data_IF_764462325065
#
_entry.id   IF_764462325065
#
_cell.length_a   1.000
_cell.length_b   1.000
_cell.length_c   1.000
_cell.angle_alpha   90.00
_cell.angle_beta   90.00
_cell.angle_gamma   90.00
#
_symmetry.space_group_name_H-M   'P 1'
#
loop_
_entity.id
_entity.type
_entity.pdbx_description
1 polymer ?
#
# COMPACT_ATOMS: atom_id res chain seq x y z
N UNK A 1 -52.83 -30.38 -68.99
CA UNK A 1 -51.36 -31.31 -67.85
C UNK A 1 -50.20 -30.46 -68.21
N UNK A 2 -50.08 -29.96 -69.81
CA UNK A 2 -49.00 -28.45 -69.95
C UNK A 2 -48.38 -27.40 -68.95
N UNK A 3 -49.39 -26.89 -69.11
CA UNK A 3 -49.21 -25.67 -68.16
C UNK A 3 -49.20 -25.52 -66.67
N UNK A 4 -49.41 -27.10 -65.76
CA UNK A 4 -49.22 -27.82 -64.29
C UNK A 4 -47.45 -27.46 -64.32
N UNK A 5 -47.04 -28.35 -65.50
CA UNK A 5 -46.00 -28.71 -65.64
C UNK A 5 -44.84 -27.56 -65.96
N UNK A 6 -45.18 -26.11 -66.40
CA UNK A 6 -44.22 -24.87 -66.43
C UNK A 6 -44.36 -24.29 -65.02
N UNK A 7 -45.89 -24.30 -64.44
CA UNK A 7 -45.82 -23.94 -62.54
C UNK A 7 -45.29 -24.70 -62.24
N UNK A 8 -44.94 -26.00 -61.79
CA UNK A 8 -43.71 -27.08 -61.35
C UNK A 8 -42.56 -26.41 -61.57
N UNK A 9 -41.93 -26.30 -62.64
CA UNK A 9 -40.75 -25.88 -63.42
C UNK A 9 -40.14 -24.48 -62.82
N UNK A 10 -41.41 -23.51 -62.80
CA UNK A 10 -40.92 -22.13 -62.03
C UNK A 10 -41.09 -22.12 -60.60
N UNK A 11 -41.77 -22.88 -59.74
CA UNK A 11 -41.36 -23.60 -58.62
C UNK A 11 -40.22 -23.62 -57.86
N UNK A 12 -39.80 -24.60 -58.47
CA UNK A 12 -38.37 -25.38 -58.41
C UNK A 12 -37.56 -24.25 -59.01
N UNK A 13 -37.43 -23.30 -59.78
CA UNK A 13 -36.66 -22.62 -60.31
C UNK A 13 -36.37 -21.17 -58.85
N UNK A 14 -38.00 -21.06 -58.27
CA UNK A 14 -37.61 -20.26 -57.37
C UNK A 14 -37.37 -21.27 -55.93
N UNK A 15 -37.83 -22.02 -56.08
CA UNK A 15 -37.25 -23.11 -54.32
C UNK A 15 -35.79 -22.70 -54.25
N UNK A 16 -35.08 -22.99 -55.72
CA UNK A 16 -33.57 -23.14 -55.74
C UNK A 16 -32.97 -22.22 -55.36
N UNK A 17 -33.65 -20.85 -55.91
CA UNK A 17 -33.16 -19.69 -55.72
C UNK A 17 -32.78 -18.97 -53.90
N UNK A 18 -34.30 -19.89 -53.56
CA UNK A 18 -34.38 -19.48 -51.89
C UNK A 18 -33.50 -20.40 -51.58
N UNK A 19 -33.34 -21.58 -51.79
CA UNK A 19 -32.12 -22.48 -51.04
C UNK A 19 -30.92 -21.91 -51.33
N UNK A 20 -30.17 -21.23 -52.43
CA UNK A 20 -29.33 -20.63 -52.35
C UNK A 20 -29.10 -19.03 -51.53
N UNK A 21 -30.13 -18.49 -51.78
CA UNK A 21 -30.06 -17.38 -50.81
C UNK A 21 -30.06 -17.56 -49.42
N UNK A 22 -31.03 -18.79 -49.04
CA UNK A 22 -30.76 -19.43 -47.36
C UNK A 22 -29.29 -20.12 -46.73
N UNK A 23 -28.27 -20.84 -48.09
CA UNK A 23 -26.94 -20.89 -47.72
C UNK A 23 -26.22 -19.70 -47.32
N UNK A 24 -26.36 -19.06 -47.99
CA UNK A 24 -25.09 -17.61 -48.04
C UNK A 24 -25.59 -17.06 -46.85
N UNK A 25 -27.20 -16.62 -46.72
CA UNK A 25 -27.05 -15.99 -45.23
C UNK A 25 -26.56 -16.94 -43.83
N UNK A 26 -26.98 -18.35 -44.07
CA UNK A 26 -26.57 -19.13 -43.29
C UNK A 26 -24.52 -19.55 -43.12
N UNK A 27 -24.24 -19.12 -43.90
CA UNK A 27 -22.48 -18.79 -43.94
C UNK A 27 -22.58 -17.43 -43.46
N UNK A 28 -22.38 -16.54 -43.90
CA UNK A 28 -23.04 -15.29 -43.59
C UNK A 28 -22.64 -15.18 -41.86
N UNK A 29 -24.08 -15.78 -41.12
CA UNK A 29 -23.91 -16.20 -39.83
C UNK A 29 -23.29 -16.38 -39.55
N UNK A 30 -22.77 -18.07 -39.85
CA UNK A 30 -21.64 -18.62 -38.98
C UNK A 30 -20.35 -18.03 -38.95
N UNK A 31 -19.90 -17.26 -40.14
CA UNK A 31 -18.86 -15.88 -39.83
C UNK A 31 -19.27 -15.19 -38.79
N UNK A 32 -20.20 -14.37 -38.67
CA UNK A 32 -20.66 -13.43 -37.60
C UNK A 32 -20.69 -14.40 -36.47
N UNK A 33 -21.25 -15.29 -36.08
CA UNK A 33 -20.65 -16.11 -34.85
C UNK A 33 -19.02 -16.24 -34.44
N UNK A 34 -18.57 -16.56 -35.82
CA UNK A 34 -16.92 -16.82 -35.13
C UNK A 34 -16.67 -15.53 -34.56
N UNK A 35 -16.65 -14.52 -35.57
CA UNK A 35 -15.59 -13.32 -35.23
C UNK A 35 -16.79 -12.72 -33.65
N UNK A 36 -17.85 -12.67 -32.91
CA UNK A 36 -18.47 -12.67 -31.97
C UNK A 36 -17.74 -13.19 -31.20
N UNK A 37 -17.38 -14.92 -31.18
CA UNK A 37 -16.63 -15.77 -29.94
C UNK A 37 -15.44 -15.00 -30.12
N UNK A 38 -14.63 -15.03 -31.21
CA UNK A 38 -13.18 -14.26 -30.98
C UNK A 38 -13.08 -13.23 -30.04
N UNK A 39 -14.02 -12.26 -30.30
CA UNK A 39 -13.98 -10.91 -29.78
C UNK A 39 -14.10 -11.03 -28.19
N UNK A 40 -15.27 -12.01 -27.86
CA UNK A 40 -15.74 -12.64 -26.52
C UNK A 40 -14.47 -13.31 -25.89
N UNK A 41 -13.71 -13.89 -26.64
CA UNK A 41 -12.40 -14.19 -25.68
C UNK A 41 -11.27 -13.59 -25.35
N UNK A 42 -10.61 -12.59 -26.61
CA UNK A 42 -10.16 -11.40 -26.43
C UNK A 42 -10.74 -10.55 -25.41
N UNK A 43 -11.80 -10.03 -25.04
CA UNK A 43 -12.19 -9.20 -23.77
C UNK A 43 -12.02 -9.88 -22.44
N UNK A 44 -12.41 -10.99 -22.46
CA UNK A 44 -12.02 -12.48 -21.35
C UNK A 44 -10.64 -12.59 -20.74
N UNK A 45 -9.74 -11.99 -22.03
CA UNK A 45 -8.26 -12.34 -21.34
C UNK A 45 -8.11 -11.29 -20.76
N UNK A 46 -8.40 -10.09 -21.20
CA UNK A 46 -8.47 -8.70 -20.85
C UNK A 46 -8.54 -8.45 -19.25
N UNK A 47 -10.00 -9.09 -19.74
CA UNK A 47 -10.76 -8.96 -17.82
C UNK A 47 -9.40 -9.95 -17.20
N UNK A 48 -8.95 -11.07 -17.68
CA UNK A 48 -8.35 -11.87 -16.61
C UNK A 48 -6.72 -11.07 -16.26
N UNK A 49 -5.73 -10.64 -17.42
CA UNK A 49 -5.33 -9.37 -17.02
C UNK A 49 -5.55 -8.61 -16.14
N UNK A 50 -6.81 -8.27 -16.33
CA UNK A 50 -6.96 -6.85 -15.04
C UNK A 50 -7.26 -6.94 -13.73
N UNK A 51 -7.74 -8.65 -13.61
CA UNK A 51 -7.69 -9.01 -12.43
C UNK A 51 -6.19 -9.68 -11.79
N UNK A 52 -5.48 -9.77 -12.44
CA UNK A 52 -3.95 -10.21 -12.19
C UNK A 52 -3.37 -9.04 -11.64
N UNK A 53 -3.49 -7.90 -12.55
CA UNK A 53 -2.64 -6.80 -12.59
C UNK A 53 -3.74 -6.42 -10.56
N UNK A 54 -5.12 -6.31 -10.59
CA UNK A 54 -5.55 -5.68 -9.08
C UNK A 54 -5.34 -7.10 -8.27
N UNK A 55 -4.80 -8.15 -8.31
CA UNK A 55 -4.21 -8.76 -7.32
C UNK A 55 -2.84 -8.60 -6.53
N UNK A 56 -2.07 -8.07 -8.28
CA UNK A 56 -0.61 -7.67 -7.44
C UNK A 56 -0.55 -6.64 -6.97
N UNK A 57 -1.90 -5.41 -7.27
CA UNK A 57 -1.48 -4.04 -6.45
C UNK A 57 -1.83 -4.76 -4.96
N UNK A 58 -3.28 -5.65 -4.93
CA UNK A 58 -3.31 -5.57 -3.44
C UNK A 58 -2.20 -6.27 -2.79
N UNK A 59 -1.49 -7.29 -3.25
CA UNK A 59 -0.19 -7.76 -2.46
C UNK A 59 1.09 -6.55 -2.32
N UNK A 60 0.67 -5.67 -3.34
CA UNK A 60 2.16 -4.92 -3.25
C UNK A 60 1.60 -3.75 -2.02
N UNK A 61 0.19 -3.32 -1.60
CA UNK A 61 -0.26 -2.72 -0.30
C UNK A 61 -0.06 -3.57 0.95
N UNK A 62 0.05 -4.29 0.71
CA UNK A 62 -0.04 -5.55 1.91
C UNK A 62 1.74 -5.84 2.21
N UNK A 63 2.47 -5.70 1.55
CA UNK A 63 3.80 -5.74 1.81
C UNK A 63 4.18 -4.34 2.21
N UNK A 64 3.98 -3.42 1.63
CA UNK A 64 3.86 -2.00 1.89
C UNK A 64 3.79 -1.39 3.66
N UNK A 65 2.60 -2.43 3.73
CA UNK A 65 1.95 -2.17 5.08
C UNK A 65 2.63 -2.75 6.53
N UNK A 66 2.94 -3.87 5.90
CA UNK A 66 3.56 -5.40 6.66
C UNK A 66 5.17 -4.25 6.64
N UNK A 67 5.81 -3.88 5.85
CA UNK A 67 7.06 -3.29 6.18
C UNK A 67 6.71 -2.23 7.16
N UNK A 68 5.77 -1.17 6.37
CA UNK A 68 5.74 0.04 7.39
C UNK A 68 5.56 -0.26 9.18
N UNK A 69 4.54 -1.02 8.86
CA UNK A 69 4.14 -1.93 10.50
C UNK A 69 5.63 -2.01 11.39
N UNK A 70 6.40 -2.84 10.71
CA UNK A 70 7.50 -3.34 11.37
C UNK A 70 9.10 -2.12 11.19
N UNK A 71 8.61 -1.35 10.60
CA UNK A 71 9.46 0.31 10.74
C UNK A 71 9.52 0.93 12.00
N UNK A 72 7.73 1.25 11.98
CA UNK A 72 7.21 1.70 13.34
C UNK A 72 7.48 0.80 14.41
N UNK A 73 7.17 -0.28 14.83
CA UNK A 73 7.45 -0.77 15.82
C UNK A 73 8.72 -1.06 15.81
N UNK A 74 10.11 -0.73 15.56
CA UNK A 74 11.14 -1.01 15.67
C UNK A 74 11.72 0.42 16.56
N UNK A 75 10.69 1.81 15.68
CA UNK A 75 11.50 3.30 16.14
C UNK A 75 10.33 3.57 17.81
N UNK A 76 9.07 2.77 17.92
CA UNK A 76 8.83 2.49 19.07
C UNK A 76 9.03 1.55 20.13
N UNK A 77 10.06 0.78 19.81
CA UNK A 77 11.03 -0.21 21.08
C UNK A 77 12.49 0.81 20.78
N UNK A 78 12.68 1.42 20.32
CA UNK A 78 13.93 2.43 20.57
C UNK A 78 13.88 3.80 21.44
N UNK A 79 12.25 4.14 21.07
CA UNK A 79 12.14 5.19 21.99
C UNK A 79 11.92 4.52 23.24
N UNK A 80 10.98 3.83 23.43
CA UNK A 80 10.84 2.84 25.03
C UNK A 80 12.30 2.71 25.72
N UNK A 81 12.86 2.40 24.72
CA UNK A 81 14.28 1.67 25.49
C UNK A 81 14.89 2.69 25.85
N UNK A 82 15.32 3.92 25.50
CA UNK A 82 15.82 5.29 25.71
C UNK A 82 15.07 5.90 26.67
N UNK A 83 13.42 6.24 26.43
CA UNK A 83 13.25 6.20 28.03
C UNK A 83 13.38 5.60 28.99
N UNK A 84 13.37 4.01 28.92
CA UNK A 84 13.37 3.39 30.16
C UNK A 84 15.45 3.49 30.76
N UNK A 85 15.99 3.70 30.17
CA UNK A 85 17.29 3.95 30.62
C UNK A 85 17.66 5.27 31.18
N UNK A 86 17.03 5.98 30.02
CA UNK A 86 16.87 7.58 31.23
C UNK A 86 16.13 7.01 32.44
N UNK A 87 15.24 6.78 32.43
CA UNK A 87 14.59 6.37 34.11
C UNK A 87 15.23 6.07 34.77
N UNK A 88 16.10 4.70 34.69
CA UNK A 88 16.63 3.63 35.53
C UNK A 88 17.86 4.12 36.29
N UNK A 89 18.41 5.49 35.47
CA UNK A 89 19.77 6.10 35.73
C UNK A 89 19.50 6.93 36.34
N UNK A 90 18.22 7.73 36.24
CA UNK A 90 17.70 8.89 37.08
C UNK A 90 17.30 8.90 38.38
N UNK A 91 17.13 7.36 38.17
CA UNK A 91 16.79 7.12 40.11
C UNK A 91 14.80 7.42 40.11
N UNK A 92 14.28 6.47 39.70
CA UNK A 92 12.76 5.69 39.89
C UNK A 92 13.17 4.75 40.69
N UNK A 93 13.71 5.41 41.75
CA UNK A 93 12.72 3.66 43.03
C UNK A 93 11.65 4.23 42.65
N UNK A 94 10.72 3.67 42.83
CA UNK A 94 9.19 2.90 43.12
C UNK A 94 9.32 2.49 44.89
N UNK A 95 9.74 3.90 45.33
CA UNK A 95 9.66 3.37 47.09
C UNK A 95 8.27 3.07 47.22
N UNK A 96 7.94 1.79 47.71
CA UNK A 96 6.97 1.15 47.69
C UNK A 96 6.19 1.87 49.15
N UNK A 97 6.85 2.62 50.05
CA UNK A 97 7.13 3.26 51.15
C UNK A 97 7.03 4.86 51.20
N UNK A 98 6.18 5.45 51.12
CA UNK A 98 6.41 6.82 50.81
C UNK A 98 6.94 7.77 51.68
N UNK A 99 7.88 7.97 51.57
CA UNK A 99 8.38 9.07 52.54
C UNK A 99 9.58 9.40 51.46
N UNK A 100 9.76 10.56 51.58
CA UNK A 100 10.92 11.42 51.31
C UNK A 100 10.94 12.15 49.42
N UNK A 101 11.01 13.10 48.86
CA UNK A 101 11.07 13.60 47.98
C UNK A 101 12.24 14.25 48.18
N UNK A 102 13.76 13.62 47.53
CA UNK A 102 15.10 14.05 47.44
C UNK A 102 15.26 13.78 46.16
N UNK A 103 15.15 15.64 45.25
CA UNK A 103 15.93 16.23 44.42
C UNK A 103 15.79 15.72 43.14
N UNK A 104 14.86 16.25 41.97
CA UNK A 104 14.60 15.99 40.17
C UNK A 104 15.88 14.99 39.91
N UNK A 105 15.30 14.66 38.82
CA UNK A 105 15.82 13.41 37.81
C UNK A 105 16.85 14.33 37.20
N UNK A 106 18.30 14.22 37.73
CA UNK A 106 19.42 14.54 37.06
C UNK A 106 19.68 14.28 35.45
N UNK A 107 18.61 15.18 34.54
CA UNK A 107 18.35 14.92 33.14
C UNK A 107 19.50 14.79 32.52
N UNK A 108 20.14 13.88 32.42
CA UNK A 108 21.16 13.64 31.78
C UNK A 108 22.04 14.24 30.53
N UNK A 109 22.52 15.55 30.80
CA UNK A 109 22.45 16.11 29.66
C UNK A 109 23.35 16.18 27.97
N UNK A 110 24.24 14.34 28.91
CA UNK A 110 24.74 14.13 27.60
C UNK A 110 23.48 13.55 26.11
N UNK A 111 22.30 12.61 26.89
CA UNK A 111 21.10 12.26 26.38
C UNK A 111 19.96 13.74 25.85
N UNK A 112 20.08 14.65 26.31
CA UNK A 112 19.78 15.79 25.86
C UNK A 112 20.58 16.09 24.39
N UNK A 113 21.69 16.43 24.36
CA UNK A 113 22.46 16.31 23.53
C UNK A 113 21.91 15.88 22.07
N UNK A 114 21.95 14.64 22.40
CA UNK A 114 21.95 13.44 21.56
C UNK A 114 20.54 13.73 20.68
N UNK A 115 19.39 13.75 21.96
CA UNK A 115 18.04 13.84 21.20
C UNK A 115 17.83 14.91 20.53
N UNK A 116 18.56 16.35 20.83
CA UNK A 116 18.32 18.19 20.41
C UNK A 116 19.31 17.67 18.96
N UNK A 117 20.04 16.35 19.11
CA UNK A 117 21.13 16.72 17.67
C UNK A 117 20.07 15.54 16.69
N UNK A 118 19.26 14.78 16.95
CA UNK A 118 18.48 13.87 16.24
C UNK A 118 17.48 14.91 15.76
N UNK A 119 16.79 15.52 16.70
CA UNK A 119 15.76 16.05 16.16
C UNK A 119 16.10 17.28 15.61
N UNK A 120 17.09 17.98 15.51
CA UNK A 120 17.61 18.90 14.84
C UNK A 120 17.70 18.47 13.19
N UNK A 121 18.81 16.90 13.08
CA UNK A 121 18.83 16.84 11.90
C UNK A 121 17.82 16.36 10.90
N UNK A 122 16.63 15.76 11.79
CA UNK A 122 15.29 15.09 11.71
C UNK A 122 14.65 16.33 11.26
N UNK A 123 14.47 17.67 12.02
CA UNK A 123 13.42 18.52 11.66
C UNK A 123 14.20 19.50 10.57
N UNK A 124 15.59 19.37 9.86
CA UNK A 124 16.40 20.35 9.26
C UNK A 124 15.44 19.34 7.26
N UNK A 125 15.87 18.23 7.79
CA UNK A 125 15.88 17.13 6.64
C UNK A 125 14.46 16.92 6.24
N UNK A 126 13.38 16.66 7.00
CA UNK A 126 11.70 16.54 7.11
C UNK A 126 10.93 17.34 6.38
N UNK A 127 10.94 18.50 6.51
CA UNK A 127 10.26 19.70 5.28
C UNK A 127 10.90 19.25 4.01
N UNK A 128 11.83 18.85 3.63
CA UNK A 128 12.35 19.82 2.27
C UNK A 128 11.93 17.86 1.70
N UNK A 129 11.44 16.83 2.27
CA UNK A 129 11.36 15.32 1.80
C UNK A 129 9.73 15.12 2.06
N UNK A 130 8.93 16.04 2.96
CA UNK A 130 7.62 16.12 2.78
C UNK A 130 7.07 16.86 1.41
N UNK A 131 7.86 18.26 1.23
CA UNK A 131 7.67 18.96 0.22
C UNK A 131 7.97 18.39 -1.70
N UNK A 132 8.88 17.31 -1.40
CA UNK A 132 9.19 16.07 -2.32
C UNK A 132 8.06 15.35 -2.84
N UNK A 133 7.67 14.77 -1.25
CA UNK A 133 6.25 14.07 -1.38
C UNK A 133 5.14 14.41 -1.87
N UNK A 134 4.61 16.05 -1.48
CA UNK A 134 3.91 16.72 -1.86
C UNK A 134 3.45 16.93 -3.52
N UNK A 135 4.97 17.13 -3.85
CA UNK A 135 5.00 17.98 -5.49
C UNK A 135 4.71 16.55 -6.27
N UNK A 136 5.20 15.24 -5.91
CA UNK A 136 5.05 14.18 -6.48
C UNK A 136 4.44 12.68 -5.95
N UNK A 137 3.11 12.88 -5.58
CA UNK A 137 2.05 12.04 -4.98
C UNK A 137 2.39 10.64 -5.21
N UNK A 138 2.34 10.33 -6.82
CA UNK A 138 2.78 8.96 -7.68
C UNK A 138 4.24 8.76 -7.60
N UNK A 139 5.13 8.86 -6.15
CA UNK A 139 7.00 8.14 -6.15
C UNK A 139 6.88 6.70 -6.45
N UNK A 140 7.59 6.60 -6.88
CA UNK A 140 7.88 4.83 -6.88
C UNK A 140 8.68 4.74 -5.11
N UNK A 141 8.42 3.63 -5.10
CA UNK A 141 8.80 3.19 -3.72
C UNK A 141 10.35 2.95 -3.61
N UNK A 142 11.00 2.97 -4.74
CA UNK A 142 12.79 2.85 -5.42
C UNK A 142 13.11 4.72 -4.71
N UNK A 143 12.45 5.45 -5.38
CA UNK A 143 12.89 6.39 -5.09
C UNK A 143 12.44 7.46 -3.68
N UNK A 144 11.39 7.15 -3.08
CA UNK A 144 11.22 7.47 -1.65
C UNK A 144 12.12 6.51 -0.78
N UNK A 145 12.56 5.28 -0.87
CA UNK A 145 13.62 4.47 -0.56
C UNK A 145 15.27 5.15 -0.36
N UNK A 146 15.15 5.98 -1.91
CA UNK A 146 16.31 6.47 -2.09
C UNK A 146 16.72 7.78 -1.40
N UNK A 147 15.18 8.63 -0.79
CA UNK A 147 15.40 9.88 -0.11
C UNK A 147 15.55 9.39 1.08
N UNK A 148 15.02 8.21 1.68
CA UNK A 148 15.36 7.66 3.00
C UNK A 148 16.60 7.64 3.02
N UNK A 149 16.86 6.76 1.82
CA UNK A 149 18.47 6.50 2.10
C UNK A 149 19.58 7.60 3.34
N UNK A 150 20.37 6.72 4.27
CA UNK A 150 21.45 7.53 4.83
C UNK A 150 22.43 8.31 4.18
N UNK A 151 21.87 9.76 3.92
CA UNK A 151 23.62 10.05 3.19
C UNK A 151 24.41 10.33 4.54
N UNK A 152 25.25 9.28 4.55
CA UNK A 152 26.62 9.10 5.52
C UNK A 152 27.26 9.67 5.81
N UNK A 153 28.21 9.62 6.64
CA UNK A 153 29.15 8.55 7.05
C UNK A 153 28.98 8.16 8.77
N UNK A 154 29.00 6.81 8.84
CA UNK A 154 29.63 5.89 10.19
C UNK A 154 28.21 5.75 10.84
N UNK A 155 28.14 4.66 10.75
CA UNK A 155 27.01 3.63 11.69
C UNK A 155 27.86 3.57 13.19
N UNK A 156 27.40 3.87 14.39
CA UNK A 156 27.47 3.52 15.60
C UNK A 156 27.67 2.31 15.55
N UNK A 157 28.89 1.51 16.26
CA UNK A 157 29.02 -0.03 16.28
C UNK A 157 28.11 0.03 17.47
N UNK A 158 27.70 -1.33 16.73
CA UNK A 158 26.23 -2.15 17.94
C UNK A 158 26.82 -2.27 18.95
N UNK A 159 25.87 -2.53 19.94
CA UNK A 159 25.90 -2.71 21.34
C UNK A 159 24.72 -4.17 21.75
N UNK A 160 25.55 -5.09 21.37
CA UNK A 160 24.82 -6.10 21.64
C UNK A 160 24.52 -6.16 22.75
N UNK A 161 23.18 -6.63 23.36
CA UNK A 161 22.94 -6.90 25.10
C UNK A 161 21.22 -7.23 24.91
N UNK A 162 21.06 -8.47 24.91
CA UNK A 162 19.67 -9.81 25.06
C UNK A 162 18.25 -9.44 25.97
N UNK A 163 17.73 -9.72 25.39
CA UNK A 163 16.20 -10.19 25.88
C UNK A 163 14.83 -9.72 26.49
N UNK A 164 13.91 -9.76 25.83
CA UNK A 164 12.83 -10.48 26.19
C UNK A 164 11.62 -9.66 27.92
N UNK A 165 10.59 -9.80 28.08
CA UNK A 165 9.68 -10.46 26.61
C UNK A 165 8.20 -9.02 27.08
N UNK A 166 7.20 -9.41 26.23
CA UNK A 166 5.89 -8.96 26.16
C UNK A 166 5.00 -8.45 27.14
N UNK A 167 4.41 -7.79 26.94
CA UNK A 167 2.94 -7.04 27.50
C UNK A 167 2.67 -5.78 26.98
N UNK A 168 1.42 -6.26 26.21
CA UNK A 168 0.05 -5.78 25.74
C UNK A 168 0.39 -4.73 24.71
N UNK A 169 0.54 -4.67 23.58
CA UNK A 169 0.55 -4.17 22.48
C UNK A 169 -0.81 -3.61 21.96
N UNK A 170 -1.84 -4.22 22.47
CA UNK A 170 -3.16 -3.81 21.64
C UNK A 170 -3.87 -2.91 22.32
N UNK A 171 -3.24 -2.03 23.40
CA UNK A 171 -4.67 -0.71 24.03
C UNK A 171 -4.11 0.42 23.60
N UNK A 172 -2.05 0.67 23.28
CA UNK A 172 -2.17 1.82 22.94
C UNK A 172 -2.07 1.95 20.97
N UNK A 173 -2.36 1.30 20.29
CA UNK A 173 -3.14 1.78 18.97
C UNK A 173 -4.33 2.11 18.98
N UNK A 174 -4.99 1.93 19.96
CA UNK A 174 -6.35 2.75 19.53
C UNK A 174 -6.34 4.01 20.73
N UNK A 175 -5.71 4.80 21.39
CA UNK A 175 -5.14 5.63 21.34
C UNK A 175 -4.42 6.75 20.98
N UNK A 176 -3.75 6.31 20.10
CA UNK A 176 -2.63 7.09 18.85
C UNK A 176 -3.53 7.82 17.70
N UNK A 177 -4.90 6.82 17.73
CA UNK A 177 -6.09 7.25 16.34
C UNK A 177 -6.83 8.28 17.29
N UNK A 178 -6.73 8.78 18.56
CA UNK A 178 -7.63 10.10 18.52
C UNK A 178 -6.50 10.92 19.19
N UNK A 179 -5.40 11.05 18.76
CA UNK A 179 -4.05 11.67 18.99
C UNK A 179 -3.24 12.64 17.49
N UNK A 180 -4.37 12.45 16.81
CA UNK A 180 -4.07 13.32 15.45
C UNK A 180 -4.74 14.47 15.15
N UNK A 181 -4.66 15.33 15.89
CA UNK A 181 -5.56 16.36 15.44
C UNK A 181 -6.21 16.63 14.18
N UNK A 182 -7.50 16.51 14.20
CA UNK A 182 -8.30 16.48 12.71
C UNK A 182 -7.65 18.03 12.40
N UNK A 183 -7.65 19.17 12.95
CA UNK A 183 -7.37 20.11 12.61
C UNK A 183 -6.40 20.26 11.88
N UNK A 184 -4.94 19.85 12.00
CA UNK A 184 -3.88 19.49 11.62
C UNK A 184 -4.01 19.48 9.89
N UNK A 185 -4.72 18.53 9.40
CA UNK A 185 -5.32 17.42 8.18
C UNK A 185 -5.34 18.38 7.17
N UNK A 186 -6.75 20.24 7.92
CA UNK A 186 -7.00 20.53 7.08
C UNK A 186 -6.37 22.00 7.04
N UNK A 187 -5.75 22.08 7.92
CA UNK A 187 -4.41 23.98 7.64
C UNK A 187 -3.70 23.21 6.62
N UNK A 188 -3.42 21.96 5.93
CA UNK A 188 -2.26 21.28 4.80
C UNK A 188 -3.19 21.51 3.47
N UNK A 189 -4.65 21.65 3.27
CA UNK A 189 -5.27 21.53 2.10
C UNK A 189 -5.78 22.81 1.51
N UNK A 190 -5.43 24.28 2.05
CA UNK A 190 -5.62 25.53 2.05
C UNK A 190 -4.56 25.63 1.28
#
# INVERSE_FOLDING_TARGET
MLQRMDELRKANEELRTELRTSQTVAAELRCRVTDVERKLLEEKKEQAWERERAAWAEEKEELVSEEFKGSFERIYRAYRDVGYQAGLKDGYAYSAQGLGRKETPLYNSKAKKQLFKLDKEFGEKTPALLEKILERPLMSIDELKALLAPVGPSSPKSLSGDASPCCDMLSVAQELLVFIPLPWIVSFLQ
#
